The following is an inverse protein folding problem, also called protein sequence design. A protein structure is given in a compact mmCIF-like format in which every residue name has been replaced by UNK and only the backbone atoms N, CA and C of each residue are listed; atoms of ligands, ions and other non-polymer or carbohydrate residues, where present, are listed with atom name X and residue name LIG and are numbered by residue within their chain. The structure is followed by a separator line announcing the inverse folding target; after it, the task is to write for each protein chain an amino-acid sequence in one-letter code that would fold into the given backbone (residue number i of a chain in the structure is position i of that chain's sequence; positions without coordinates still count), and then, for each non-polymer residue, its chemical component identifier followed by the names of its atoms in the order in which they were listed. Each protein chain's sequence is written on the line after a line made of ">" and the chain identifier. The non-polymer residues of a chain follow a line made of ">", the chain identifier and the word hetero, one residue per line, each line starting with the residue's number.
data_IF_720900299795
#
_entry.id   IF_720900299795
#
_cell.length_a   1.000
_cell.length_b   1.000
_cell.length_c   1.000
_cell.angle_alpha   90.00
_cell.angle_beta   90.00
_cell.angle_gamma   90.00
#
_symmetry.space_group_name_H-M   'P 1'
#
loop_
_entity.id
_entity.type
_entity.pdbx_description
1 polymer ?
#
# COMPACT_ATOMS: atom_id res chain seq x y z
N UNK A 1 23.68 6.82 -9.99
CA UNK A 1 22.55 5.92 -8.96
C UNK A 1 22.76 6.53 -7.35
N UNK A 2 23.93 6.42 -6.58
CA UNK A 2 23.99 6.69 -5.50
C UNK A 2 23.04 7.63 -4.63
N UNK A 3 23.01 9.12 -5.20
CA UNK A 3 22.41 10.61 -4.91
C UNK A 3 20.85 10.30 -5.15
N UNK A 4 20.40 9.82 -5.93
CA UNK A 4 18.95 9.50 -6.28
C UNK A 4 18.71 8.67 -5.13
N UNK A 5 19.12 7.93 -4.70
CA UNK A 5 18.97 6.82 -3.68
C UNK A 5 18.88 7.46 -2.26
N UNK A 6 19.81 8.41 -2.26
CA UNK A 6 20.04 9.56 -0.80
C UNK A 6 18.65 10.39 -0.96
N UNK A 7 18.72 11.21 -1.99
CA UNK A 7 17.15 11.97 -2.58
C UNK A 7 15.88 11.19 -1.83
N UNK A 8 15.71 10.25 -2.10
CA UNK A 8 14.97 9.20 -2.20
C UNK A 8 14.54 8.43 -0.57
N UNK A 9 15.71 8.86 -0.05
CA UNK A 9 16.06 8.48 1.98
C UNK A 9 15.69 7.00 1.79
N UNK A 10 16.30 6.30 1.17
CA UNK A 10 17.02 4.97 0.69
C UNK A 10 18.36 4.46 1.70
N UNK A 11 19.05 5.33 1.41
CA UNK A 11 20.58 5.54 1.67
C UNK A 11 20.81 6.86 2.35
N UNK A 12 21.73 6.90 3.04
CA UNK A 12 22.57 7.77 3.85
C UNK A 12 24.28 8.03 3.04
N UNK A 13 24.28 8.55 2.67
CA UNK A 13 26.18 8.99 2.19
C UNK A 13 27.08 9.57 2.71
N UNK A 14 27.31 8.73 3.94
CA UNK A 14 28.57 9.51 4.78
C UNK A 14 30.45 9.86 4.31
N UNK A 15 30.29 11.02 4.02
CA UNK A 15 32.09 11.35 3.10
C UNK A 15 32.66 10.73 3.90
N UNK A 16 33.62 10.46 3.12
CA UNK A 16 34.82 9.42 3.40
C UNK A 16 34.49 8.40 4.16
N UNK A 17 33.41 7.78 4.62
CA UNK A 17 32.89 6.51 5.23
C UNK A 17 32.21 5.35 4.98
N UNK A 18 31.43 5.79 3.74
CA UNK A 18 30.80 5.13 3.09
C UNK A 18 29.23 5.63 2.70
N UNK A 19 28.30 4.51 2.20
CA UNK A 19 27.00 4.22 2.61
C UNK A 19 26.16 3.61 2.66
N UNK A 20 25.60 4.09 3.89
CA UNK A 20 24.60 2.89 4.86
C UNK A 20 22.37 3.19 4.02
N UNK A 21 22.18 1.77 4.77
CA UNK A 21 20.98 1.56 4.51
C UNK A 21 19.77 2.08 5.44
N UNK A 22 19.14 3.73 5.35
CA UNK A 22 18.58 3.95 6.21
C UNK A 22 17.33 3.39 6.98
N UNK A 23 17.34 3.15 8.13
CA UNK A 23 15.99 2.46 8.36
C UNK A 23 14.96 3.13 8.38
N UNK A 24 13.89 2.31 8.55
CA UNK A 24 12.27 2.62 8.17
C UNK A 24 12.06 3.62 9.22
N UNK A 25 11.49 4.83 9.17
CA UNK A 25 10.49 6.04 9.75
C UNK A 25 9.41 5.54 9.88
N UNK A 26 8.86 5.07 11.34
CA UNK A 26 7.07 4.80 11.19
C UNK A 26 6.50 6.14 11.26
N UNK A 27 6.83 7.14 11.58
CA UNK A 27 6.37 8.41 11.80
C UNK A 27 5.60 8.84 10.36
N UNK A 28 6.89 8.43 9.42
CA UNK A 28 6.71 8.92 7.53
C UNK A 28 5.96 8.00 7.31
N UNK A 29 5.86 6.23 7.45
CA UNK A 29 4.69 5.57 7.49
C UNK A 29 3.80 6.10 7.37
N UNK A 30 2.97 6.18 8.80
CA UNK A 30 1.78 6.79 9.33
C UNK A 30 1.05 7.95 8.09
N UNK A 31 2.25 9.27 8.36
CA UNK A 31 1.53 10.35 7.84
C UNK A 31 1.46 9.79 5.89
N UNK A 32 2.84 8.51 5.41
CA UNK A 32 1.97 8.81 4.06
C UNK A 32 0.86 7.65 3.89
N UNK A 33 0.50 6.93 5.36
CA UNK A 33 -0.81 5.94 5.01
C UNK A 33 -1.91 7.03 4.98
N UNK A 34 -1.89 7.78 6.26
CA UNK A 34 -2.54 9.22 5.91
C UNK A 34 -3.21 9.88 5.32
N UNK A 35 -2.47 10.44 4.17
CA UNK A 35 -2.37 10.93 3.11
C UNK A 35 -2.98 9.87 2.16
N UNK A 36 -2.61 8.48 1.49
CA UNK A 36 -3.95 7.83 0.90
C UNK A 36 -5.29 7.78 1.33
N UNK A 37 -5.11 7.66 2.60
CA UNK A 37 -6.22 7.45 3.37
C UNK A 37 -7.31 8.93 2.92
N UNK A 38 -6.86 9.62 2.89
CA UNK A 38 -7.32 11.11 2.73
C UNK A 38 -7.66 11.15 0.96
N UNK A 39 -6.87 10.73 0.12
CA UNK A 39 -6.65 11.35 -1.19
C UNK A 39 -7.43 9.96 -1.99
N UNK A 40 -7.07 8.73 -1.32
CA UNK A 40 -7.76 7.59 -2.32
C UNK A 40 -8.99 7.33 -2.12
N UNK A 41 -9.35 7.77 -0.79
CA UNK A 41 -11.09 7.48 -0.04
C UNK A 41 -11.82 8.50 -0.71
N UNK A 42 -11.50 9.93 -1.18
CA UNK A 42 -12.24 10.94 -1.94
C UNK A 42 -11.97 10.40 -3.23
N UNK A 43 -11.12 9.75 -4.07
CA UNK A 43 -11.15 9.90 -5.34
C UNK A 43 -11.63 8.48 -5.65
N UNK A 44 -11.81 7.12 -5.10
CA UNK A 44 -12.95 6.53 -4.90
C UNK A 44 -14.15 7.05 -4.70
N UNK A 45 -14.81 7.52 -3.97
CA UNK A 45 -16.32 8.22 -3.86
C UNK A 45 -16.24 8.78 -5.07
N UNK A 46 -15.44 9.71 -5.43
CA UNK A 46 -15.95 10.23 -6.70
C UNK A 46 -16.52 9.18 -7.89
N UNK A 47 -15.46 8.06 -7.69
CA UNK A 47 -15.58 7.13 -8.56
C UNK A 47 -16.64 6.48 -8.46
N UNK A 48 -16.93 5.89 -6.97
CA UNK A 48 -18.34 5.34 -7.03
C UNK A 48 -19.67 5.86 -7.22
N UNK A 49 -19.79 6.97 -7.18
CA UNK A 49 -20.85 7.67 -7.55
C UNK A 49 -21.23 7.90 -9.08
N UNK A 50 -19.91 8.02 -10.30
CA UNK A 50 -19.96 8.84 -11.24
C UNK A 50 -19.84 7.26 -12.24
N UNK A 51 -19.16 6.29 -11.66
CA UNK A 51 -18.90 4.70 -12.63
C UNK A 51 -20.06 4.32 -13.11
N UNK A 52 -20.27 4.16 -14.65
CA UNK A 52 -20.62 2.86 -15.49
C UNK A 52 -20.98 1.58 -14.99
N UNK A 53 -21.79 1.27 -15.76
CA UNK A 53 -21.94 -0.61 -15.10
C UNK A 53 -20.89 -1.20 -16.11
N UNK A 54 -19.75 -0.65 -17.48
CA UNK A 54 -19.11 -1.55 -18.01
C UNK A 54 -17.84 -1.18 -16.82
N UNK A 55 -17.76 0.18 -16.14
CA UNK A 55 -16.38 0.48 -15.14
C UNK A 55 -16.93 -0.65 -14.36
N UNK A 56 -17.60 -0.57 -13.89
CA UNK A 56 -17.94 -2.02 -12.78
C UNK A 56 -17.50 -2.94 -13.26
N UNK A 57 -17.76 -3.58 -14.21
CA UNK A 57 -16.92 -5.06 -15.25
C UNK A 57 -15.62 -4.80 -15.30
N UNK A 58 -15.68 -4.02 -14.94
CA UNK A 58 -13.45 -3.40 -15.83
C UNK A 58 -13.15 -3.83 -14.15
N UNK A 59 -13.71 -2.93 -13.38
CA UNK A 59 -13.26 -3.29 -11.76
C UNK A 59 -13.22 -4.63 -11.56
N UNK A 60 -14.31 -5.46 -11.95
CA UNK A 60 -14.37 -6.98 -11.17
C UNK A 60 -13.30 -8.02 -12.28
N UNK A 61 -12.74 -7.24 -13.26
CA UNK A 61 -11.81 -8.22 -14.25
C UNK A 61 -10.73 -7.70 -13.53
N UNK A 62 -9.95 -6.58 -12.85
CA UNK A 62 -8.71 -6.52 -12.15
C UNK A 62 -8.89 -7.11 -10.83
N UNK A 63 -10.06 -7.42 -9.88
CA UNK A 63 -10.26 -8.07 -9.11
C UNK A 63 -10.20 -9.63 -9.19
N UNK A 64 -10.34 -9.81 -10.33
CA UNK A 64 -9.97 -11.28 -10.79
C UNK A 64 -8.60 -11.72 -10.86
N UNK A 65 -7.73 -10.91 -11.43
CA UNK A 65 -6.55 -10.86 -11.79
C UNK A 65 -5.78 -10.83 -10.52
N UNK A 66 -6.05 -9.71 -9.24
CA UNK A 66 -5.73 -10.31 -8.22
C UNK A 66 -6.26 -11.07 -7.46
N UNK A 67 -7.14 -11.84 -7.51
CA UNK A 67 -7.44 -13.40 -7.35
C UNK A 67 -6.38 -13.97 -7.76
N UNK A 68 -6.37 -14.21 -8.83
CA UNK A 68 -5.33 -14.87 -9.45
C UNK A 68 -4.04 -14.99 -9.21
N UNK A 69 -3.67 -13.66 -8.72
CA UNK A 69 -2.00 -13.56 -8.25
C UNK A 69 -2.30 -13.64 -7.18
N UNK A 70 -3.17 -13.56 -6.17
CA UNK A 70 -3.13 -14.21 -4.51
C UNK A 70 -3.41 -16.07 -4.50
N UNK A 71 -3.72 -16.84 -5.81
CA UNK A 71 -3.64 -18.26 -5.77
C UNK A 71 -2.20 -18.83 -5.47
N UNK A 72 -1.24 -18.40 -5.12
CA UNK A 72 0.44 -18.78 -4.70
C UNK A 72 0.49 -18.83 -3.35
N UNK A 73 -0.37 -17.76 -2.84
CA UNK A 73 -0.23 -17.58 -1.01
C UNK A 73 -0.11 -18.63 -0.09
N UNK A 74 -0.10 -19.81 -0.74
CA UNK A 74 -0.06 -21.49 0.16
C UNK A 74 1.81 -21.66 0.47
N UNK A 75 2.58 -21.53 -0.68
CA UNK A 75 4.03 -21.38 -1.15
C UNK A 75 4.61 -20.00 -0.82
N UNK A 76 4.85 -19.79 0.23
CA UNK A 76 5.77 -18.40 0.46
C UNK A 76 6.72 -17.61 0.01
N UNK A 77 7.19 -19.16 -0.64
CA UNK A 77 8.58 -19.04 -1.19
C UNK A 77 8.72 -18.90 -2.63
N UNK A 78 7.75 -19.43 -2.98
CA UNK A 78 7.62 -19.46 -4.81
C UNK A 78 6.21 -18.08 -4.67
N UNK A 79 5.70 -17.68 -3.97
CA UNK A 79 4.74 -16.53 -4.25
C UNK A 79 4.97 -14.87 -4.90
N UNK A 80 4.70 -15.50 -5.64
CA UNK A 80 4.56 -13.64 -6.98
C UNK A 80 4.62 -12.49 -6.17
N UNK A 81 5.51 -11.76 -5.20
CA UNK A 81 4.97 -10.49 -4.76
C UNK A 81 4.56 -9.42 -5.20
N UNK A 82 5.50 -9.31 -6.52
CA UNK A 82 6.06 -8.40 -7.39
C UNK A 82 4.62 -8.09 -8.21
N UNK A 83 4.07 -9.23 -8.68
CA UNK A 83 3.13 -9.58 -9.54
C UNK A 83 1.39 -9.13 -8.66
N UNK A 84 1.40 -9.76 -7.55
CA UNK A 84 0.23 -9.83 -6.52
C UNK A 84 0.25 -8.13 -6.35
N UNK A 85 1.18 -7.36 -6.01
CA UNK A 85 1.04 -5.73 -5.51
C UNK A 85 1.23 -5.09 -6.94
N UNK A 86 1.36 -5.73 -7.83
CA UNK A 86 0.65 -4.92 -9.47
C UNK A 86 -0.57 -4.80 -9.82
N UNK A 87 -1.21 -5.81 -9.64
CA UNK A 87 -2.35 -6.24 -9.63
C UNK A 87 -3.36 -5.34 -8.44
N UNK A 88 -2.84 -5.39 -7.31
CA UNK A 88 -3.55 -4.57 -6.25
C UNK A 88 -3.27 -3.24 -6.91
N UNK A 89 -2.67 -2.49 -7.05
CA UNK A 89 -2.32 -1.06 -7.38
C UNK A 89 -2.84 -0.84 -8.82
N UNK A 90 -3.21 -2.07 -9.82
CA UNK A 90 -3.96 -1.79 -11.14
C UNK A 90 -5.64 -1.48 -10.73
N UNK A 91 -6.25 -1.61 -9.32
CA UNK A 91 -7.34 -1.27 -8.92
C UNK A 91 -7.18 -0.06 -8.49
N UNK A 92 -6.27 0.40 -7.75
CA UNK A 92 -6.05 1.88 -7.53
C UNK A 92 -6.44 2.83 -8.28
N UNK A 93 -5.33 2.51 -9.15
CA UNK A 93 -4.91 3.02 -10.15
C UNK A 93 -6.18 3.33 -10.72
N UNK A 94 -6.98 2.56 -11.38
CA UNK A 94 -8.11 2.47 -12.68
C UNK A 94 -8.89 4.06 -12.19
N UNK A 95 -9.56 3.59 -10.39
CA UNK A 95 -10.29 5.01 -10.38
C UNK A 95 -9.50 6.20 -10.78
N UNK A 96 -8.53 6.63 -9.73
CA UNK A 96 -7.80 7.90 -9.94
C UNK A 96 -7.37 8.26 -11.95
N UNK A 97 -7.30 7.17 -12.95
CA UNK A 97 -7.70 7.29 -14.30
C UNK A 97 -8.82 7.84 -14.47
N UNK A 98 -9.95 7.15 -13.88
CA UNK A 98 -11.17 7.11 -14.64
C UNK A 98 -12.35 8.88 -13.76
N UNK A 99 -11.91 9.42 -12.86
CA UNK A 99 -11.74 10.18 -12.01
C UNK A 99 -10.89 11.85 -12.72
N UNK A 100 -10.06 11.41 -13.81
CA UNK A 100 -9.09 12.42 -14.18
C UNK A 100 -7.89 13.06 -13.06
N UNK A 101 -7.53 12.31 -12.26
CA UNK A 101 -6.67 12.59 -11.01
C UNK A 101 -4.81 11.49 -11.37
N UNK A 102 -5.04 11.40 -12.57
CA UNK A 102 -3.15 10.56 -12.81
C UNK A 102 -2.18 11.06 -12.34
N UNK A 103 -2.43 12.63 -11.90
CA UNK A 103 -1.37 13.07 -11.41
C UNK A 103 -0.99 12.99 -10.23
N UNK A 104 -2.02 12.70 -9.20
CA UNK A 104 -2.46 12.68 -7.83
C UNK A 104 -1.48 11.46 -7.62
N UNK A 105 -1.84 10.33 -8.48
CA UNK A 105 -1.55 8.64 -8.05
C UNK A 105 -0.14 8.97 -8.52
N UNK A 106 0.58 9.19 -9.72
CA UNK A 106 1.77 9.46 -9.67
C UNK A 106 2.73 9.93 -8.30
N UNK A 107 2.22 11.09 -8.30
CA UNK A 107 2.56 11.55 -6.89
C UNK A 107 2.95 10.50 -5.45
N UNK A 108 1.62 10.21 -5.50
CA UNK A 108 1.17 8.87 -4.45
C UNK A 108 1.99 7.72 -4.60
N UNK A 109 2.68 7.45 -5.61
CA UNK A 109 3.02 6.03 -5.92
C UNK A 109 4.40 6.49 -6.54
N UNK A 110 5.21 7.55 -6.59
CA UNK A 110 6.65 7.83 -6.13
C UNK A 110 7.28 6.83 -5.48
N UNK A 111 8.45 6.00 -5.50
CA UNK A 111 8.96 5.58 -5.05
C UNK A 111 9.63 5.94 -3.48
N UNK A 112 8.99 5.95 -2.26
CA UNK A 112 9.31 6.53 -1.03
C UNK A 112 9.70 5.76 0.05
N UNK A 113 11.12 5.52 0.27
CA UNK A 113 11.62 4.70 1.04
C UNK A 113 10.85 3.86 2.15
N UNK A 114 10.62 4.72 3.37
CA UNK A 114 10.09 4.19 4.09
C UNK A 114 8.68 3.54 3.82
N UNK A 115 7.52 4.38 3.35
CA UNK A 115 6.41 3.49 3.01
C UNK A 115 6.89 2.15 2.04
N UNK A 116 7.35 1.67 1.03
CA UNK A 116 7.68 1.25 -0.22
C UNK A 116 8.28 -0.33 1.01
N UNK A 117 9.27 -0.21 1.94
CA UNK A 117 9.90 -1.04 2.69
C UNK A 117 8.63 -1.45 3.16
N UNK A 118 8.49 -0.64 4.30
CA UNK A 118 6.98 -1.28 5.07
C UNK A 118 6.11 -2.04 4.59
N UNK A 119 5.94 -1.87 3.34
CA UNK A 119 4.66 -2.79 2.75
C UNK A 119 5.68 -3.78 2.55
N UNK A 120 6.92 -4.01 2.12
CA UNK A 120 7.33 -5.11 1.78
C UNK A 120 7.52 -6.29 2.79
N UNK A 121 7.31 -5.38 4.01
CA UNK A 121 7.74 -6.20 5.11
C UNK A 121 6.18 -6.65 5.45
N UNK A 122 5.54 -5.84 5.48
CA UNK A 122 4.14 -6.65 5.75
C UNK A 122 3.49 -7.71 4.99
N UNK A 123 4.22 -7.55 3.57
CA UNK A 123 3.46 -8.94 2.90
C UNK A 123 4.56 -10.09 2.79
N UNK A 124 5.96 -9.75 3.24
CA UNK A 124 6.51 -10.76 3.34
C UNK A 124 6.11 -11.91 3.86
N UNK A 125 6.24 -13.11 3.32
CA UNK A 125 5.42 -14.87 3.76
C UNK A 125 3.94 -14.57 3.44
N UNK A 126 3.43 -13.68 2.11
CA UNK A 126 2.03 -13.59 1.74
C UNK A 126 1.08 -13.64 3.41
N UNK A 127 1.32 -12.83 4.41
CA UNK A 127 0.42 -13.57 5.65
C UNK A 127 -0.66 -12.13 5.55
N UNK A 128 -0.94 -11.11 4.73
CA UNK A 128 -1.61 -10.85 4.38
C UNK A 128 -2.52 -10.67 3.27
N UNK A 129 -2.47 -11.56 2.30
CA UNK A 129 -2.92 -11.78 0.63
C UNK A 129 -4.07 -11.43 1.32
N UNK A 130 -4.95 -12.44 2.16
CA UNK A 130 -6.45 -13.06 2.20
C UNK A 130 -6.90 -11.99 2.90
N UNK A 131 -6.33 -10.96 3.86
CA UNK A 131 -7.38 -10.03 3.96
C UNK A 131 -7.33 -8.36 3.39
N UNK A 132 -6.09 -8.58 1.92
CA UNK A 132 -5.70 -7.68 1.08
C UNK A 132 -7.08 -7.96 0.27
N UNK A 133 -7.22 -9.02 -0.24
CA UNK A 133 -7.98 -10.07 -1.42
C UNK A 133 -9.52 -9.50 -0.68
N UNK A 134 -10.02 -9.74 0.67
CA UNK A 134 -11.39 -9.41 1.42
C UNK A 134 -11.62 -8.28 1.44
N UNK A 135 -10.48 -7.42 1.22
CA UNK A 135 -10.64 -6.21 1.50
C UNK A 135 -11.10 -5.54 0.16
N UNK A 136 -11.10 -5.78 -1.01
CA UNK A 136 -10.89 -5.47 -2.14
C UNK A 136 -12.45 -6.34 -2.47
N UNK A 137 -12.50 -6.89 -2.19
CA UNK A 137 -14.05 -7.66 -2.64
C UNK A 137 -15.13 -6.58 -2.28
N UNK A 138 -14.76 -5.97 -0.67
CA UNK A 138 -15.62 -5.56 -0.07
C UNK A 138 -15.91 -3.72 -0.91
N UNK A 139 -14.21 -3.46 -1.43
CA UNK A 139 -14.41 -2.26 -2.49
C UNK A 139 -15.39 -2.18 -3.68
N UNK A 140 -15.26 -3.58 -3.85
CA UNK A 140 -15.99 -4.00 -5.72
C UNK A 140 -17.84 -4.28 -4.57
N UNK A 141 -18.26 -4.55 -3.10
CA UNK A 141 -19.37 -4.64 -3.11
C UNK A 141 -19.87 -2.84 -2.80
N UNK A 142 -18.93 -1.82 -2.27
CA UNK A 142 -19.33 -0.60 -2.12
C UNK A 142 -19.88 0.09 -3.48
N UNK A 143 -18.80 -0.25 -4.64
CA UNK A 143 -19.14 0.26 -5.72
C UNK A 143 -20.73 -0.39 -6.49
N UNK A 144 -21.14 -1.64 -6.35
CA UNK A 144 -21.94 -2.20 -7.01
C UNK A 144 -22.94 -1.75 -6.57
N UNK A 145 -23.17 -1.47 -4.58
CA UNK A 145 -24.00 -1.06 -3.81
C UNK A 145 -23.82 0.63 -3.62
N UNK A 146 -23.33 1.55 -4.34
CA UNK A 146 -23.06 2.66 -4.22
C UNK A 146 -23.06 3.33 -2.57
N UNK A 147 -22.41 2.28 -1.58
CA UNK A 147 -22.66 2.70 -0.48
C UNK A 147 -21.24 3.82 0.16
N UNK A 148 -21.37 5.05 -0.06
CA UNK A 148 -20.58 5.97 -0.13
C UNK A 148 -20.37 6.32 1.38
N UNK A 149 -21.08 5.45 2.48
CA UNK A 149 -20.49 5.71 3.78
C UNK A 149 -19.64 4.95 4.03
N UNK A 150 -19.48 3.45 3.34
CA UNK A 150 -18.52 2.65 3.94
C UNK A 150 -17.38 3.08 3.17
N UNK A 151 -17.02 3.69 2.44
CA UNK A 151 -15.67 4.26 1.86
C UNK A 151 -14.49 4.16 2.83
N UNK A 152 -14.54 5.61 3.83
CA UNK A 152 -14.13 6.01 4.46
C UNK A 152 -13.19 4.85 5.50
N UNK A 153 -14.33 4.18 6.39
CA UNK A 153 -14.27 2.91 6.91
C UNK A 153 -13.36 2.16 6.65
N UNK A 154 -13.95 1.78 5.31
CA UNK A 154 -13.22 0.84 4.60
C UNK A 154 -11.55 0.87 4.06
N UNK A 155 -11.35 1.95 3.95
CA UNK A 155 -9.77 2.64 3.12
C UNK A 155 -9.12 2.93 4.21
N UNK A 156 -9.77 3.14 5.63
CA UNK A 156 -8.68 3.16 7.24
C UNK A 156 -8.09 1.72 6.94
N UNK A 157 -9.20 0.86 6.94
CA UNK A 157 -9.04 -0.73 7.34
C UNK A 157 -8.21 -1.36 6.66
N UNK A 158 -8.17 -0.86 5.19
CA UNK A 158 -7.17 -1.15 4.05
C UNK A 158 -5.59 -1.29 4.55
N UNK A 159 -5.77 0.57 4.04
CA UNK A 159 -4.18 1.18 4.42
C UNK A 159 -3.32 0.99 5.54
N UNK A 160 -4.24 1.45 6.83
CA UNK A 160 -3.33 0.77 7.75
C UNK A 160 -3.79 -0.81 8.22
N UNK A 161 -3.88 -1.52 7.69
CA UNK A 161 -3.83 -2.80 7.74
C UNK A 161 -2.59 -3.37 8.30
N UNK A 162 -1.46 -3.05 7.36
CA UNK A 162 -0.29 -3.42 7.56
C UNK A 162 0.32 -2.59 8.83
N UNK A 163 -0.33 -1.73 9.54
CA UNK A 163 0.56 -1.10 10.54
C UNK A 163 0.03 -1.72 11.78
N UNK A 164 -1.60 -2.22 11.74
CA UNK A 164 -1.83 -3.36 12.57
C UNK A 164 -1.25 -4.52 12.71
N UNK A 165 -1.42 -5.39 11.77
CA UNK A 165 -0.43 -6.71 11.60
C UNK A 165 0.92 -6.62 12.36
N UNK A 166 1.61 -5.54 11.63
CA UNK A 166 2.59 -5.33 12.15
C UNK A 166 2.92 -5.51 13.81
N UNK A 167 2.39 -3.99 14.40
CA UNK A 167 1.74 -3.94 15.16
C UNK A 167 3.48 -3.94 16.59
N UNK A 168 3.49 -4.52 17.99
CA UNK A 168 4.61 -4.66 18.18
C UNK A 168 5.21 -5.42 17.80
N UNK A 169 5.53 -5.96 16.12
CA UNK A 169 6.94 -6.88 15.82
C UNK A 169 7.85 -5.97 15.66
N UNK A 170 7.79 -4.96 15.12
CA UNK A 170 8.20 -3.66 15.07
C UNK A 170 9.16 -3.77 16.14
N UNK A 171 9.24 -4.19 17.55
CA UNK A 171 10.12 -3.96 18.37
C UNK A 171 10.48 -5.35 18.49
N UNK A 172 10.53 -6.99 17.86
CA UNK A 172 10.87 -7.75 17.87
C UNK A 172 12.54 -8.07 17.49
N UNK A 173 13.25 -8.84 18.17
CA UNK A 173 14.72 -8.94 17.49
C UNK A 173 14.96 -9.28 15.99
N UNK A 174 13.41 -9.76 15.69
CA UNK A 174 13.44 -10.35 13.85
C UNK A 174 13.78 -8.67 13.08
N UNK A 175 12.50 -7.56 13.86
CA UNK A 175 12.51 -6.46 12.91
C UNK A 175 13.04 -5.20 13.28
N UNK A 176 13.56 -5.16 14.62
CA UNK A 176 13.98 -3.99 15.25
C UNK A 176 14.80 -3.38 14.66
N UNK A 177 15.93 -3.78 13.90
CA UNK A 177 16.80 -3.69 13.00
C UNK A 177 16.79 -2.57 11.52
N UNK A 178 15.31 -3.06 10.97
CA UNK A 178 14.82 -2.17 9.93
C UNK A 178 14.22 -1.04 10.49
N UNK A 179 13.89 -0.61 11.79
CA UNK A 179 13.09 0.28 11.92
C UNK A 179 14.17 1.27 12.91
N UNK A 180 13.15 2.73 12.49
CA UNK A 180 13.43 3.69 13.57
C UNK A 180 13.11 3.89 14.50
N UNK A 181 13.17 3.68 15.54
CA UNK A 181 12.38 3.23 16.78
C UNK A 181 11.98 5.28 17.29
N UNK A 182 11.02 5.64 17.88
CA UNK A 182 10.98 6.58 18.81
C UNK A 182 11.97 6.46 19.69
N UNK A 183 12.71 7.81 19.64
CA UNK A 183 13.55 8.09 20.62
C UNK A 183 12.25 8.17 21.90
N UNK A 184 12.68 7.65 23.53
CA UNK A 184 11.69 8.06 24.23
C UNK A 184 12.07 9.08 24.60
N UNK A 185 10.94 10.27 24.69
CA UNK A 185 11.48 11.59 25.11
C UNK A 185 11.24 11.17 26.98
N UNK A 186 12.47 11.45 27.54
CA UNK A 186 12.80 11.60 28.82
C UNK A 186 11.69 12.34 29.25
#
# INVERSE_FOLDING_TARGET
>A
VLQRLEQNRFVQIIPCKGTIVTAIDTGVVDQLIFQRVAVEGMVFRDFVQSCSPMEILAVEHLYNMLLEAAAGRSDPENFDFNHFLSCDLAMHEYWFHKTSKEYLWEQMTRPQADYSRFIRLDIVGARNVSSVVSEHAEMLRILREKDLDAIEPLMRTHLYGGVRRMGSKIYSDEYRGYFKLPENKK
#
